data_IF_287664196479
#
_entry.id   IF_287664196479
#
_cell.length_a   1.000
_cell.length_b   1.000
_cell.length_c   1.000
_cell.angle_alpha   90.00
_cell.angle_beta   90.00
_cell.angle_gamma   90.00
#
_symmetry.space_group_name_H-M   'P 1'
#
loop_
_entity.id
_entity.type
_entity.pdbx_description
1 polymer ?
#
# COMPACT_ATOMS: atom_id res chain seq x y z
N UNK A 1 -49.06 -27.05 35.94
CA UNK A 1 -47.69 -27.54 35.39
C UNK A 1 -47.08 -26.31 34.52
N UNK A 2 -45.85 -26.21 34.81
CA UNK A 2 -44.94 -25.23 34.33
C UNK A 2 -44.62 -25.94 32.89
N UNK A 3 -45.08 -24.91 31.67
CA UNK A 3 -44.18 -25.57 30.67
C UNK A 3 -43.06 -25.67 30.58
N UNK A 4 -42.49 -27.20 30.30
CA UNK A 4 -40.75 -27.23 30.07
C UNK A 4 -39.86 -26.10 29.19
N UNK A 5 -38.97 -25.69 30.01
CA UNK A 5 -38.04 -24.77 29.12
C UNK A 5 -37.74 -25.12 27.57
N UNK A 6 -38.18 -24.47 26.67
CA UNK A 6 -37.98 -24.98 25.14
C UNK A 6 -36.50 -24.86 24.68
N UNK A 7 -35.97 -26.59 24.34
CA UNK A 7 -34.61 -26.47 24.36
C UNK A 7 -34.35 -25.66 23.10
N UNK A 8 -33.08 -25.23 23.08
CA UNK A 8 -32.23 -23.94 22.81
C UNK A 8 -31.80 -25.43 21.13
N UNK A 9 -31.84 -24.01 20.00
CA UNK A 9 -32.05 -24.14 18.80
C UNK A 9 -30.81 -25.09 18.23
N UNK A 10 -30.33 -26.53 17.77
CA UNK A 10 -29.16 -27.10 17.41
C UNK A 10 -28.62 -26.77 16.87
N UNK A 11 -28.16 -25.45 16.71
CA UNK A 11 -27.43 -24.55 15.82
C UNK A 11 -26.14 -25.34 15.53
N UNK A 12 -25.50 -26.10 16.45
CA UNK A 12 -23.74 -26.67 16.17
C UNK A 12 -24.07 -27.83 16.27
N UNK A 13 -24.75 -28.47 15.64
CA UNK A 13 -25.42 -30.06 15.22
C UNK A 13 -23.42 -30.29 14.27
N UNK A 14 -23.09 -31.31 14.67
CA UNK A 14 -22.02 -31.73 14.03
C UNK A 14 -20.73 -30.87 14.17
N UNK A 15 -21.03 -30.05 14.60
CA UNK A 15 -19.68 -29.39 14.63
C UNK A 15 -18.75 -29.40 15.93
N UNK A 16 -17.17 -29.48 15.80
CA UNK A 16 -16.25 -29.64 16.94
C UNK A 16 -15.94 -28.62 16.51
N UNK A 17 -15.94 -27.45 18.48
CA UNK A 17 -15.24 -26.55 18.06
C UNK A 17 -13.98 -26.23 19.85
N UNK A 18 -12.94 -26.17 19.30
CA UNK A 18 -11.75 -25.48 20.41
C UNK A 18 -11.50 -24.18 20.05
N UNK A 19 -11.24 -23.68 21.45
CA UNK A 19 -9.79 -22.28 21.10
C UNK A 19 -8.61 -22.43 20.77
N UNK A 20 -8.29 -21.36 20.53
CA UNK A 20 -6.66 -21.25 20.29
C UNK A 20 -6.19 -20.70 21.64
N UNK A 21 -7.22 -20.02 22.66
CA UNK A 21 -6.47 -19.14 23.49
C UNK A 21 -7.62 -19.09 24.86
N UNK A 22 -7.35 -18.55 25.60
CA UNK A 22 -8.38 -18.03 26.73
C UNK A 22 -8.88 -17.02 25.98
N UNK A 23 -10.83 -16.63 25.68
CA UNK A 23 -11.03 -15.68 24.35
C UNK A 23 -11.34 -14.35 26.16
N UNK A 24 -11.37 -13.44 24.92
CA UNK A 24 -11.65 -12.12 25.57
C UNK A 24 -12.88 -11.93 26.24
N UNK A 25 -12.76 -11.58 27.91
CA UNK A 25 -14.11 -11.88 29.01
C UNK A 25 -14.04 -12.79 29.85
N UNK A 26 -14.51 -12.30 30.98
CA UNK A 26 -14.47 -13.68 32.48
C UNK A 26 -15.18 -14.84 31.65
N UNK A 27 -16.21 -14.48 31.16
CA UNK A 27 -16.98 -15.41 31.17
C UNK A 27 -16.85 -17.04 29.99
N UNK A 28 -15.74 -16.47 29.15
CA UNK A 28 -15.63 -17.37 27.94
C UNK A 28 -14.33 -18.01 28.23
N UNK A 29 -14.46 -19.15 29.72
CA UNK A 29 -13.90 -19.66 30.31
C UNK A 29 -14.20 -21.37 29.29
N UNK A 30 -12.96 -21.78 29.86
CA UNK A 30 -13.58 -23.68 28.99
C UNK A 30 -14.68 -24.07 29.09
N UNK A 31 -15.23 -23.97 30.70
CA UNK A 31 -16.39 -24.98 31.30
C UNK A 31 -17.44 -24.11 30.34
N UNK A 32 -17.76 -22.91 31.03
CA UNK A 32 -19.01 -22.59 30.25
C UNK A 32 -18.59 -22.11 28.56
N UNK A 33 -17.76 -22.07 27.92
CA UNK A 33 -17.94 -22.74 26.28
C UNK A 33 -18.21 -24.34 25.68
N UNK A 34 -17.84 -25.28 26.90
CA UNK A 34 -18.63 -26.22 26.45
C UNK A 34 -19.71 -26.65 27.30
N UNK A 35 -20.70 -25.72 27.80
CA UNK A 35 -21.91 -25.83 28.48
C UNK A 35 -22.86 -25.48 27.11
N UNK A 36 -22.21 -23.95 26.96
CA UNK A 36 -23.13 -23.36 26.31
C UNK A 36 -22.96 -24.20 24.37
N UNK A 37 -21.75 -24.70 24.03
CA UNK A 37 -21.65 -25.36 22.77
C UNK A 37 -22.60 -26.89 22.83
N UNK A 38 -22.53 -27.33 23.37
CA UNK A 38 -23.12 -28.49 24.23
C UNK A 38 -24.54 -28.59 24.25
N UNK A 39 -25.39 -27.20 25.01
CA UNK A 39 -26.72 -26.49 24.48
C UNK A 39 -27.26 -26.77 23.43
N UNK A 40 -26.36 -26.71 22.37
CA UNK A 40 -27.09 -26.22 20.49
C UNK A 40 -26.40 -27.47 20.02
N UNK A 41 -26.01 -28.44 20.29
CA UNK A 41 -26.08 -29.73 20.02
C UNK A 41 -24.52 -29.92 19.12
N UNK A 42 -23.82 -28.74 19.92
CA UNK A 42 -22.17 -29.97 19.58
C UNK A 42 -21.15 -29.92 20.23
N UNK A 43 -19.73 -30.19 20.42
CA UNK A 43 -18.69 -30.23 21.06
C UNK A 43 -17.82 -29.22 20.95
N UNK A 44 -17.34 -29.01 22.61
CA UNK A 44 -16.34 -28.26 22.90
C UNK A 44 -14.88 -29.32 22.77
N UNK A 45 -13.89 -28.98 22.09
CA UNK A 45 -12.93 -30.13 22.44
C UNK A 45 -11.63 -28.76 23.18
N UNK A 46 -10.84 -29.81 24.04
CA UNK A 46 -9.96 -28.67 24.68
C UNK A 46 -8.52 -28.72 23.92
N UNK A 47 -8.55 -30.73 22.82
CA UNK A 47 -7.67 -30.52 22.45
C UNK A 47 -7.84 -30.12 20.80
N UNK A 48 -6.47 -30.34 20.47
CA UNK A 48 -6.41 -30.37 18.33
C UNK A 48 -6.53 -31.47 17.78
N UNK A 49 -7.58 -32.47 17.56
CA UNK A 49 -7.40 -33.33 16.92
C UNK A 49 -8.13 -33.50 15.87
N UNK A 50 -8.29 -34.12 14.99
CA UNK A 50 -8.85 -34.95 13.84
C UNK A 50 -10.30 -34.56 13.45
N UNK A 51 -10.86 -34.57 14.59
CA UNK A 51 -12.43 -34.57 15.02
C UNK A 51 -12.59 -32.72 14.77
N UNK A 52 -11.93 -31.92 15.65
CA UNK A 52 -12.02 -30.27 15.20
C UNK A 52 -12.56 -29.71 13.88
N UNK A 53 -13.55 -29.30 13.54
CA UNK A 53 -13.74 -28.55 12.75
C UNK A 53 -13.75 -27.07 12.26
N UNK A 54 -13.72 -26.71 13.76
CA UNK A 54 -13.66 -24.95 14.10
C UNK A 54 -12.92 -24.56 14.97
N UNK A 55 -11.42 -23.48 14.91
CA UNK A 55 -11.14 -23.00 15.91
C UNK A 55 -11.68 -21.74 15.91
N UNK A 56 -12.23 -21.28 17.26
CA UNK A 56 -12.03 -19.94 17.38
C UNK A 56 -10.72 -19.49 18.15
N UNK A 57 -10.59 -18.32 17.30
CA UNK A 57 -8.59 -17.38 17.55
C UNK A 57 -9.55 -16.17 17.34
N UNK A 58 -8.81 -15.19 18.21
CA UNK A 58 -8.41 -13.96 18.39
C UNK A 58 -7.62 -13.46 17.70
N UNK A 59 -7.67 -11.88 16.98
CA UNK A 59 -6.57 -11.39 16.22
C UNK A 59 -4.88 -11.53 16.20
N UNK A 60 -4.83 -11.26 17.51
CA UNK A 60 -3.18 -11.52 18.15
C UNK A 60 -3.03 -12.76 17.75
N UNK A 61 -3.79 -13.82 18.63
CA UNK A 61 -2.86 -15.09 18.63
C UNK A 61 -2.93 -16.12 17.11
N UNK A 62 -3.59 -15.28 16.21
CA UNK A 62 -3.50 -15.63 14.99
C UNK A 62 -1.90 -14.83 14.17
N UNK A 63 -2.10 -13.70 14.58
CA UNK A 63 -0.71 -12.74 14.40
C UNK A 63 0.32 -13.68 14.86
N UNK A 64 0.45 -13.89 16.18
CA UNK A 64 1.00 -14.78 16.33
C UNK A 64 1.41 -16.04 16.45
N UNK A 65 0.68 -16.71 14.79
CA UNK A 65 1.01 -18.14 14.88
C UNK A 65 2.04 -18.94 14.50
N UNK A 66 3.33 -18.44 14.57
CA UNK A 66 4.60 -19.29 14.58
C UNK A 66 4.34 -20.02 15.92
N UNK A 67 3.74 -19.43 17.48
CA UNK A 67 3.89 -19.80 18.85
C UNK A 67 2.58 -20.64 19.09
N UNK A 68 1.71 -20.49 18.85
CA UNK A 68 0.59 -20.71 18.96
C UNK A 68 0.37 -22.31 17.84
N UNK A 69 0.57 -23.24 18.73
CA UNK A 69 0.13 -24.70 18.46
C UNK A 69 -1.09 -25.24 17.55
N UNK A 70 -2.25 -24.97 18.29
CA UNK A 70 -3.40 -25.02 17.49
C UNK A 70 -3.69 -24.14 16.16
N UNK A 71 -2.84 -22.97 16.70
CA UNK A 71 -3.08 -22.02 15.27
C UNK A 71 -2.86 -22.56 13.87
N UNK A 72 -1.22 -23.37 14.66
CA UNK A 72 -0.42 -24.10 13.44
C UNK A 72 -0.81 -25.40 12.89
N UNK A 73 -1.58 -26.07 13.83
CA UNK A 73 -2.45 -27.61 13.35
C UNK A 73 -3.34 -27.02 12.62
N UNK A 74 -4.57 -26.01 12.48
CA UNK A 74 -5.29 -25.45 12.07
C UNK A 74 -5.51 -25.00 10.80
N UNK A 75 -4.00 -24.01 10.67
CA UNK A 75 -3.92 -23.73 9.01
C UNK A 75 -2.83 -25.32 8.47
N UNK A 76 -2.31 -25.80 9.16
CA UNK A 76 -1.75 -27.16 8.70
C UNK A 76 -2.58 -27.88 8.16
N UNK A 77 -4.02 -27.80 8.14
CA UNK A 77 -5.16 -28.91 8.39
C UNK A 77 -5.29 -29.02 6.87
N UNK A 78 -5.31 -27.72 5.82
CA UNK A 78 -5.33 -27.72 4.17
C UNK A 78 -7.06 -27.19 4.43
N UNK A 79 -7.88 -26.71 5.30
CA UNK A 79 -8.66 -25.43 5.10
C UNK A 79 -10.04 -27.02 6.18
N UNK A 80 -9.78 -27.71 6.05
CA UNK A 80 -10.55 -28.55 6.68
C UNK A 80 -10.74 -28.35 8.08
N UNK A 81 -10.26 -27.48 8.86
CA UNK A 81 -10.24 -26.48 10.38
C UNK A 81 -10.44 -25.02 9.84
N UNK A 82 -11.80 -24.50 10.46
CA UNK A 82 -11.86 -22.65 9.80
C UNK A 82 -11.21 -21.92 11.40
N UNK A 83 -10.80 -21.19 10.81
CA UNK A 83 -10.04 -20.22 12.21
C UNK A 83 -11.24 -19.07 11.57
N UNK A 84 -11.56 -19.08 12.54
CA UNK A 84 -12.41 -18.03 13.26
C UNK A 84 -12.95 -16.94 14.00
N UNK A 85 -13.38 -16.15 13.89
CA UNK A 85 -13.09 -15.29 15.04
C UNK A 85 -14.06 -15.43 16.30
N UNK A 86 -14.13 -14.48 17.24
CA UNK A 86 -15.06 -15.16 18.38
C UNK A 86 -16.56 -14.42 18.26
N UNK A 87 -16.15 -13.51 17.13
CA UNK A 87 -17.98 -12.71 16.92
C UNK A 87 -18.74 -14.07 16.03
N UNK A 88 -17.79 -15.55 15.40
CA UNK A 88 -18.90 -15.56 14.31
C UNK A 88 -19.30 -17.10 16.11
N UNK A 89 -18.89 -17.28 16.83
CA UNK A 89 -19.65 -18.08 17.53
C UNK A 89 -20.69 -17.06 18.76
N UNK A 90 -20.31 -16.11 18.75
CA UNK A 90 -21.11 -15.52 19.74
C UNK A 90 -22.48 -14.61 18.65
N UNK A 91 -22.06 -14.42 18.36
CA UNK A 91 -23.58 -13.90 17.12
C UNK A 91 -24.02 -15.52 16.10
N UNK A 92 -23.69 -16.28 16.10
CA UNK A 92 -24.59 -17.30 15.61
C UNK A 92 -25.09 -17.66 17.17
N UNK A 93 -24.92 -17.69 18.48
CA UNK A 93 -25.10 -17.97 19.50
C UNK A 93 -26.85 -16.85 19.64
N UNK A 94 -26.25 -15.88 19.57
CA UNK A 94 -27.27 -14.46 19.75
C UNK A 94 -28.66 -14.75 18.85
N UNK A 95 -28.19 -14.97 17.12
CA UNK A 95 -29.39 -14.76 16.40
C UNK A 95 -29.86 -16.44 16.47
N UNK A 96 -29.28 -17.69 17.17
CA UNK A 96 -30.17 -18.98 17.20
C UNK A 96 -29.93 -19.20 16.27
N UNK A 97 -29.03 -19.58 15.28
CA UNK A 97 -28.75 -19.69 13.81
C UNK A 97 -27.31 -19.97 13.61
N UNK A 98 -26.56 -20.92 12.83
CA UNK A 98 -25.43 -21.15 12.68
C UNK A 98 -24.75 -19.82 11.65
N UNK A 99 -24.12 -19.58 11.65
CA UNK A 99 -23.55 -18.63 10.72
C UNK A 99 -22.53 -18.55 9.90
N UNK A 100 -22.29 -18.11 8.34
CA UNK A 100 -21.32 -18.59 7.62
C UNK A 100 -20.04 -18.73 8.20
N UNK A 101 -19.43 -19.44 7.52
CA UNK A 101 -17.92 -18.75 7.95
C UNK A 101 -17.39 -17.69 7.51
N UNK A 102 -17.54 -17.73 6.28
CA UNK A 102 -17.12 -16.50 5.30
C UNK A 102 -17.29 -15.27 5.46
N UNK A 103 -16.76 -14.37 6.01
CA UNK A 103 -16.61 -13.02 6.74
C UNK A 103 -15.87 -12.81 8.13
N UNK A 104 -16.27 -14.04 8.69
CA UNK A 104 -15.49 -13.71 9.89
C UNK A 104 -14.16 -14.79 10.25
N UNK A 105 -13.83 -15.71 9.03
CA UNK A 105 -12.61 -16.67 8.73
C UNK A 105 -11.39 -15.13 8.92
N UNK A 106 -10.56 -15.62 9.75
CA UNK A 106 -9.35 -14.56 10.37
C UNK A 106 -8.32 -14.12 9.89
N UNK A 107 -8.30 -14.91 8.47
CA UNK A 107 -7.35 -14.92 7.43
C UNK A 107 -7.76 -13.65 6.83
N UNK A 108 -9.12 -13.89 6.03
CA UNK A 108 -10.07 -12.57 5.43
C UNK A 108 -9.97 -11.17 6.41
N UNK A 109 -10.51 -11.10 7.53
CA UNK A 109 -10.42 -10.62 8.16
C UNK A 109 -9.25 -9.72 8.80
N UNK A 110 -7.85 -10.38 9.01
CA UNK A 110 -6.50 -9.31 8.75
C UNK A 110 -6.10 -9.29 7.61
N UNK A 111 -6.07 -10.03 6.60
CA UNK A 111 -5.91 -9.66 5.12
C UNK A 111 -6.48 -8.27 4.90
N UNK A 112 -7.90 -7.78 5.21
CA UNK A 112 -8.70 -6.49 4.77
C UNK A 112 -7.89 -5.49 5.78
N UNK A 113 -7.74 -5.81 7.30
CA UNK A 113 -7.14 -5.02 8.49
C UNK A 113 -6.21 -4.69 7.63
N UNK A 114 -4.85 -5.47 7.12
CA UNK A 114 -3.72 -4.85 6.41
C UNK A 114 -3.91 -4.09 5.11
N UNK A 115 -5.11 -4.08 4.41
CA UNK A 115 -5.39 -3.99 3.00
C UNK A 115 -5.84 -2.23 3.34
N UNK A 116 -6.73 -1.85 4.36
CA UNK A 116 -7.19 -0.75 5.14
C UNK A 116 -5.99 0.05 5.56
N UNK A 117 -4.86 -0.54 6.21
CA UNK A 117 -3.66 0.06 6.79
C UNK A 117 -2.70 0.69 5.57
N UNK A 118 -2.52 -0.17 4.78
CA UNK A 118 -1.71 -0.22 3.54
C UNK A 118 -2.54 0.95 2.74
N UNK A 119 -3.68 1.03 2.28
CA UNK A 119 -4.66 2.25 1.47
C UNK A 119 -4.31 3.75 2.71
N UNK A 120 -4.44 3.71 3.91
CA UNK A 120 -4.04 4.66 5.13
C UNK A 120 -2.82 4.97 4.91
N UNK A 121 -1.83 4.81 5.45
CA UNK A 121 -0.43 4.74 5.01
C UNK A 121 0.27 5.51 3.65
N UNK A 122 -0.53 5.09 2.23
CA UNK A 122 -0.27 5.07 1.11
C UNK A 122 -0.75 6.68 1.08
N UNK A 123 -2.47 6.98 1.45
CA UNK A 123 -3.02 8.46 1.49
C UNK A 123 -2.30 9.58 1.94
N UNK A 124 -1.78 8.94 3.65
CA UNK A 124 -1.09 9.99 4.18
C UNK A 124 -0.03 10.49 3.58
N UNK A 125 1.18 8.95 3.21
CA UNK A 125 2.29 9.93 2.43
C UNK A 125 2.10 10.53 1.56
N UNK A 126 1.01 10.41 0.26
CA UNK A 126 0.26 10.81 -0.38
C UNK A 126 0.64 12.82 -0.55
N UNK A 127 -0.33 12.76 0.85
CA UNK A 127 -0.64 14.25 1.17
C UNK A 127 0.45 14.68 1.57
N UNK A 128 1.37 14.05 2.23
CA UNK A 128 2.78 14.37 2.93
C UNK A 128 3.97 15.17 1.31
N UNK A 129 3.79 14.04 0.49
CA UNK A 129 4.55 14.25 -1.12
C UNK A 129 3.28 15.56 -1.75
N UNK A 130 2.25 15.72 -1.63
CA UNK A 130 1.58 16.90 -2.43
C UNK A 130 1.83 18.30 -1.71
N UNK A 131 2.25 18.11 -0.26
CA UNK A 131 2.39 19.59 0.16
C UNK A 131 3.62 20.07 -0.23
N UNK A 132 4.61 19.13 -0.46
CA UNK A 132 6.01 19.33 -1.23
C UNK A 132 5.96 19.93 -2.11
N UNK A 133 5.80 18.87 -3.06
CA UNK A 133 5.37 18.53 -4.63
C UNK A 133 4.27 18.67 -5.04
N UNK A 134 4.22 17.33 -5.69
CA UNK A 134 2.70 16.50 -6.49
C UNK A 134 2.45 15.47 -5.52
N UNK A 135 0.95 14.72 -5.48
CA UNK A 135 0.70 14.08 -4.99
C UNK A 135 0.70 12.87 -6.08
N UNK A 136 1.49 11.50 -5.57
CA UNK A 136 1.51 10.50 -6.50
C UNK A 136 0.17 9.60 -6.33
N UNK A 137 -0.82 9.76 -5.49
CA UNK A 137 -2.26 9.06 -5.48
C UNK A 137 -3.42 9.82 -6.69
N UNK A 138 -3.36 10.92 -6.97
CA UNK A 138 -3.30 11.89 -7.36
C UNK A 138 -2.75 11.92 -9.12
N UNK A 139 -1.77 12.07 -9.21
CA UNK A 139 -0.92 12.08 -10.44
C UNK A 139 0.20 10.64 -10.67
N UNK A 140 0.48 10.55 -12.10
CA UNK A 140 1.57 9.46 -12.43
C UNK A 140 2.03 10.52 -13.77
N UNK A 141 3.42 9.40 -13.76
CA UNK A 141 4.16 10.12 -14.74
C UNK A 141 4.04 10.31 -16.30
N UNK A 142 3.98 11.53 -16.83
CA UNK A 142 3.50 11.67 -18.07
C UNK A 142 4.05 10.59 -19.14
N UNK A 143 3.09 9.93 -20.19
CA UNK A 143 4.11 9.16 -20.99
C UNK A 143 3.23 9.92 -21.97
N UNK A 144 4.34 9.80 -23.51
CA UNK A 144 4.13 10.22 -24.99
C UNK A 144 3.32 8.99 -25.46
N UNK A 145 3.06 9.31 -26.96
CA UNK A 145 3.12 8.41 -27.99
C UNK A 145 4.43 7.85 -28.26
N UNK A 146 5.39 8.02 -27.80
CA UNK A 146 6.33 6.78 -27.74
C UNK A 146 6.46 6.18 -26.41
N UNK A 147 5.77 6.25 -25.31
CA UNK A 147 6.13 5.38 -24.55
C UNK A 147 6.89 5.96 -23.40
N UNK A 148 7.52 7.26 -24.01
CA UNK A 148 9.06 7.66 -23.19
C UNK A 148 8.43 8.58 -21.96
N UNK A 149 8.78 8.30 -20.71
CA UNK A 149 8.29 8.70 -19.86
C UNK A 149 8.83 10.20 -19.09
N UNK A 150 8.31 10.93 -18.78
CA UNK A 150 9.00 12.23 -18.68
C UNK A 150 8.95 12.29 -17.12
N UNK A 151 9.96 11.24 -16.95
CA UNK A 151 10.93 11.32 -15.53
C UNK A 151 12.05 11.61 -15.62
N UNK A 152 13.05 12.33 -15.58
CA UNK A 152 14.15 13.02 -16.24
C UNK A 152 15.00 13.12 -15.27
N UNK A 153 16.31 12.87 -15.18
CA UNK A 153 17.55 12.90 -14.19
C UNK A 153 18.43 13.93 -15.19
N UNK A 154 19.14 14.58 -14.85
CA UNK A 154 19.91 15.91 -15.09
C UNK A 154 21.30 15.46 -13.95
N UNK A 155 22.13 15.66 -13.91
CA UNK A 155 23.62 15.22 -13.02
C UNK A 155 24.49 16.46 -13.32
N UNK A 156 25.27 16.55 -12.01
CA UNK A 156 26.23 17.36 -12.49
C UNK A 156 27.93 16.65 -12.11
N UNK A 157 28.82 17.58 -12.15
CA UNK A 157 30.04 16.98 -11.72
C UNK A 157 30.70 16.77 -10.41
N UNK A 158 29.61 17.49 -9.90
CA UNK A 158 29.47 16.98 -8.08
C UNK A 158 28.52 16.18 -7.65
N UNK A 159 28.20 15.60 -8.32
CA UNK A 159 26.67 14.24 -8.14
C UNK A 159 25.95 14.86 -7.67
N UNK A 160 25.83 16.20 -7.46
CA UNK A 160 24.36 16.98 -7.47
C UNK A 160 23.12 16.71 -8.80
N UNK A 161 22.05 16.38 -8.45
CA UNK A 161 20.95 15.99 -9.53
C UNK A 161 19.78 16.60 -9.32
N UNK A 162 19.01 17.04 -10.62
CA UNK A 162 17.86 17.02 -10.61
C UNK A 162 16.74 15.83 -11.30
N UNK A 163 15.71 15.59 -10.51
CA UNK A 163 14.89 14.60 -10.86
C UNK A 163 13.76 15.57 -11.48
N UNK A 164 13.48 15.91 -12.80
CA UNK A 164 12.36 16.25 -13.39
C UNK A 164 11.31 15.34 -13.25
N UNK A 165 9.96 15.60 -13.38
CA UNK A 165 8.96 14.74 -13.94
C UNK A 165 8.14 15.96 -14.33
N UNK A 166 7.11 15.37 -15.24
CA UNK A 166 6.06 16.18 -16.17
C UNK A 166 4.87 14.48 -15.42
N UNK A 167 3.74 15.24 -14.83
CA UNK A 167 2.96 15.00 -13.93
C UNK A 167 1.64 14.86 -15.03
N UNK A 168 0.80 13.90 -15.11
CA UNK A 168 -0.68 13.80 -15.28
C UNK A 168 -1.45 13.49 -14.31
N UNK A 169 -2.97 13.97 -14.26
CA UNK A 169 -3.60 13.42 -13.42
C UNK A 169 -4.24 11.98 -13.61
N UNK A 170 -4.46 11.21 -12.95
CA UNK A 170 -5.19 9.43 -12.87
C UNK A 170 -6.48 9.76 -13.19
N UNK A 171 -7.10 10.53 -12.97
CA UNK A 171 -8.40 11.03 -13.31
C UNK A 171 -8.41 11.49 -15.14
N UNK A 172 -9.43 10.63 -15.85
CA UNK A 172 -9.62 10.97 -17.10
C UNK A 172 -10.47 11.82 -17.74
N UNK A 173 -10.34 12.84 -18.05
CA UNK A 173 -11.21 13.97 -19.13
C UNK A 173 -11.56 15.42 -18.02
N UNK A 174 -10.51 16.32 -18.33
CA UNK A 174 -10.03 16.37 -19.44
C UNK A 174 -8.47 15.81 -18.29
N UNK A 175 -7.29 15.75 -18.48
CA UNK A 175 -6.42 15.36 -17.73
C UNK A 175 -5.71 16.58 -17.64
N UNK A 176 -5.11 16.86 -16.65
CA UNK A 176 -4.72 18.07 -16.02
C UNK A 176 -2.99 17.31 -15.93
N UNK A 177 -2.07 18.21 -15.94
CA UNK A 177 -0.47 17.75 -15.87
C UNK A 177 -0.19 19.13 -14.75
N UNK A 178 1.35 18.43 -14.62
CA UNK A 178 2.14 19.32 -13.47
C UNK A 178 3.63 18.99 -13.87
N UNK A 179 4.32 20.33 -13.63
CA UNK A 179 5.85 20.13 -14.00
C UNK A 179 6.24 19.95 -12.33
N UNK A 180 6.87 19.34 -11.76
CA UNK A 180 8.04 19.67 -10.90
C UNK A 180 9.44 18.48 -10.91
N UNK A 181 10.31 19.50 -9.85
CA UNK A 181 12.03 19.03 -10.19
C UNK A 181 12.03 18.77 -8.89
N UNK A 182 12.86 17.83 -8.40
CA UNK A 182 13.75 17.42 -6.77
C UNK A 182 15.19 17.61 -7.35
N UNK A 183 15.82 18.72 -6.16
CA UNK A 183 17.32 19.16 -6.56
C UNK A 183 17.72 18.04 -4.93
N UNK A 184 18.62 17.26 -5.74
CA UNK A 184 19.82 16.63 -4.41
C UNK A 184 20.92 16.89 -4.09
N UNK A 185 21.16 17.26 -3.21
CA UNK A 185 22.81 18.09 -3.20
C UNK A 185 24.43 17.25 -3.45
N UNK A 186 23.86 16.41 -2.71
CA UNK A 186 24.91 14.92 -2.77
C UNK A 186 23.99 13.71 -3.03
N UNK A 187 24.72 12.51 -3.25
CA UNK A 187 24.24 11.13 -3.27
C UNK A 187 23.77 10.58 -1.99
N UNK A 188 22.63 10.41 -1.70
CA UNK A 188 21.57 10.11 -0.50
C UNK A 188 21.06 10.87 0.51
N UNK A 189 21.00 11.87 -0.51
CA UNK A 189 20.60 13.59 0.71
C UNK A 189 19.32 13.06 0.85
N UNK A 190 19.13 12.99 2.40
CA UNK A 190 18.02 12.89 3.03
C UNK A 190 16.64 13.50 2.47
N UNK A 191 16.41 14.84 2.30
CA UNK A 191 15.71 15.87 2.16
C UNK A 191 15.97 16.21 0.83
N UNK A 192 15.65 16.48 -0.52
CA UNK A 192 15.75 16.81 -1.53
C UNK A 192 14.52 18.60 -1.32
N UNK A 193 15.15 19.15 -1.86
CA UNK A 193 14.65 20.61 -2.71
C UNK A 193 13.81 20.00 -3.26
N UNK A 194 12.33 21.17 -3.48
CA UNK A 194 11.55 20.83 -4.59
C UNK A 194 11.33 22.11 -5.10
N UNK A 195 11.12 21.71 -6.46
CA UNK A 195 10.89 23.09 -7.29
C UNK A 195 9.51 22.83 -7.57
N UNK A 196 8.56 23.52 -7.81
CA UNK A 196 7.19 23.49 -8.28
C UNK A 196 6.54 25.11 -8.95
N UNK A 197 7.06 25.34 -10.19
CA UNK A 197 6.65 26.83 -10.40
C UNK A 197 5.29 26.90 -10.60
N UNK A 198 4.16 26.14 -11.19
CA UNK A 198 2.93 26.09 -11.07
C UNK A 198 2.31 26.12 -9.51
N UNK A 199 1.21 27.30 -8.91
CA UNK A 199 0.47 26.84 -7.86
C UNK A 199 -0.02 25.84 -7.62
N UNK A 200 -0.98 25.40 -8.87
CA UNK A 200 -2.17 24.41 -9.02
C UNK A 200 -1.96 23.52 -10.54
N UNK A 201 -2.25 22.84 -10.87
CA UNK A 201 -2.27 21.71 -11.82
C UNK A 201 -2.61 22.46 -13.39
N UNK A 202 -2.75 22.41 -14.60
CA UNK A 202 -3.28 22.92 -15.22
C UNK A 202 -3.21 22.22 -16.77
N UNK A 203 -3.04 22.78 -18.11
CA UNK A 203 -2.93 22.19 -19.53
C UNK A 203 -1.85 21.92 -19.46
N UNK A 204 -1.53 20.69 -20.27
CA UNK A 204 -0.22 20.27 -21.18
C UNK A 204 0.40 21.50 -21.57
N UNK A 205 0.27 21.75 -22.50
CA UNK A 205 1.49 22.92 -22.90
C UNK A 205 2.33 23.80 -21.89
N UNK A 206 0.80 24.14 -20.64
CA UNK A 206 1.85 25.42 -19.73
C UNK A 206 3.11 24.18 -19.00
N UNK A 207 2.51 22.87 -18.23
CA UNK A 207 3.06 22.84 -17.65
C UNK A 207 4.51 22.16 -18.48
N UNK A 208 4.27 22.13 -19.81
CA UNK A 208 5.45 21.68 -20.57
C UNK A 208 6.75 22.61 -20.85
N UNK A 209 5.97 23.94 -21.03
CA UNK A 209 6.86 24.74 -20.80
C UNK A 209 7.93 25.08 -19.94
N UNK A 210 7.09 24.91 -18.74
CA UNK A 210 8.00 25.21 -17.36
C UNK A 210 8.82 23.63 -17.03
N UNK A 211 8.88 22.95 -17.63
CA UNK A 211 9.73 21.68 -17.93
C UNK A 211 10.81 21.46 -18.80
N UNK A 212 10.61 22.19 -20.14
CA UNK A 212 11.66 22.82 -21.32
C UNK A 212 12.36 24.01 -20.81
N UNK A 213 11.84 24.92 -20.35
CA UNK A 213 12.14 25.85 -19.94
C UNK A 213 13.49 25.64 -18.76
N UNK A 214 12.82 25.23 -17.61
CA UNK A 214 13.96 24.44 -16.47
C UNK A 214 14.81 24.21 -16.99
N UNK A 215 14.64 22.74 -18.18
CA UNK A 215 15.64 21.81 -18.90
C UNK A 215 17.28 22.90 -19.31
N UNK A 216 16.56 23.78 -20.26
CA UNK A 216 17.86 24.88 -20.86
C UNK A 216 18.17 25.53 -20.36
N UNK A 217 17.63 25.91 -18.30
CA UNK A 217 18.18 26.94 -17.54
C UNK A 217 18.85 25.85 -16.92
N UNK A 218 19.32 24.75 -16.90
CA UNK A 218 20.17 23.79 -16.05
C UNK A 218 21.00 23.57 -16.99
N UNK A 219 20.45 23.01 -18.07
CA UNK A 219 21.83 22.64 -19.27
C UNK A 219 22.39 22.98 -20.39
N UNK A 220 21.44 24.33 -20.68
CA UNK A 220 22.32 25.06 -21.80
C UNK A 220 21.83 24.19 -23.25
N UNK A 221 20.79 23.68 -23.04
CA UNK A 221 20.71 22.68 -24.52
C UNK A 221 19.21 22.79 -23.99
N UNK A 222 18.59 23.11 -25.51
CA UNK A 222 16.88 22.74 -25.53
C UNK A 222 16.44 21.56 -25.43
N UNK A 223 15.17 21.18 -25.03
CA UNK A 223 14.86 19.78 -24.77
C UNK A 223 14.67 18.70 -25.69
N UNK A 224 14.59 19.33 -27.30
CA UNK A 224 14.51 18.62 -28.33
C UNK A 224 15.90 18.55 -28.95
N UNK A 225 16.78 18.71 -28.25
CA UNK A 225 18.37 18.41 -28.76
C UNK A 225 18.96 17.72 -27.45
N UNK A 226 18.22 17.14 -26.74
CA UNK A 226 18.92 16.90 -25.26
C UNK A 226 19.68 15.44 -25.91
N UNK A 227 19.23 14.51 -26.58
CA UNK A 227 19.95 13.77 -27.30
C UNK A 227 21.09 13.91 -27.83
N UNK A 228 21.13 15.02 -28.62
CA UNK A 228 22.49 15.67 -29.57
C UNK A 228 23.39 15.96 -28.50
N UNK A 229 23.21 16.32 -27.40
CA UNK A 229 24.42 16.80 -26.26
C UNK A 229 25.02 15.79 -25.49
N UNK A 230 25.06 14.53 -26.21
CA UNK A 230 26.28 13.45 -25.92
C UNK A 230 27.72 14.12 -26.13
N UNK A 231 28.14 15.51 -26.37
CA UNK A 231 29.51 15.66 -26.24
C UNK A 231 30.27 16.53 -25.45
N UNK A 232 31.74 16.61 -24.98
CA UNK A 232 32.54 16.25 -24.25
C UNK A 232 32.34 17.67 -23.41
N UNK A 233 32.91 18.22 -22.17
CA UNK A 233 32.95 19.70 -21.54
C UNK A 233 33.67 20.82 -21.94
N UNK A 234 33.89 20.89 -23.53
CA UNK A 234 34.69 21.59 -23.93
C UNK A 234 34.04 22.74 -24.78
N UNK A 235 32.41 22.52 -24.94
CA UNK A 235 31.98 23.21 -26.08
C UNK A 235 30.84 23.53 -25.72
N UNK A 236 30.31 24.02 -24.87
CA UNK A 236 29.64 25.22 -23.59
C UNK A 236 29.74 26.64 -24.56
N UNK A 237 28.17 27.04 -25.34
CA UNK A 237 28.64 28.28 -25.58
C UNK A 237 29.03 29.55 -24.63
N UNK A 238 29.83 30.56 -24.76
CA UNK A 238 30.13 31.57 -24.17
C UNK A 238 28.81 32.82 -23.68
N UNK A 239 28.92 32.61 -22.48
CA UNK A 239 27.97 33.25 -21.98
C UNK A 239 26.96 34.41 -22.47
N UNK A 240 26.08 33.89 -23.12
CA UNK A 240 25.05 34.77 -23.70
C UNK A 240 23.83 34.38 -22.58
N UNK A 241 24.04 34.41 -21.13
CA UNK A 241 22.83 34.95 -20.34
C UNK A 241 22.26 33.54 -19.71
N UNK A 242 22.38 33.21 -18.48
CA UNK A 242 21.47 32.50 -17.72
C UNK A 242 21.96 31.69 -16.49
N UNK A 243 23.39 31.38 -16.07
CA UNK A 243 24.02 30.90 -15.14
C UNK A 243 24.66 31.67 -14.00
N UNK A 244 23.99 32.22 -12.56
CA UNK A 244 24.29 33.19 -11.87
C UNK A 244 25.27 32.92 -11.49
N UNK A 245 26.58 33.48 -10.82
CA UNK A 245 27.94 33.34 -10.75
C UNK A 245 28.29 32.30 -9.88
N UNK A 246 28.88 31.22 -10.27
CA UNK A 246 29.46 30.49 -9.87
C UNK A 246 28.57 28.94 -9.57
N UNK A 247 27.22 28.53 -10.17
CA UNK A 247 26.74 27.39 -10.60
C UNK A 247 27.37 26.63 -11.44
N UNK A 248 27.28 25.33 -11.55
CA UNK A 248 27.66 24.46 -12.46
C UNK A 248 26.36 24.02 -13.53
N UNK A 249 27.08 23.68 -14.86
CA UNK A 249 25.91 22.99 -15.31
C UNK A 249 25.50 21.88 -14.73
N UNK A 250 24.01 20.66 -15.68
CA UNK A 250 24.12 20.09 -15.91
C UNK A 250 24.01 19.48 -16.89
N UNK A 251 24.09 18.01 -16.81
CA UNK A 251 23.98 17.21 -17.99
C UNK A 251 22.37 16.11 -18.38
N UNK A 252 22.27 15.84 -19.60
CA UNK A 252 20.90 14.60 -19.18
C UNK A 252 21.70 13.21 -19.04
N UNK A 253 21.15 12.58 -17.90
CA UNK A 253 21.28 11.13 -18.21
C UNK A 253 20.53 10.34 -18.77
N UNK A 254 20.20 9.51 -19.87
CA UNK A 254 19.10 9.12 -20.92
C UNK A 254 19.02 7.68 -19.60
N UNK A 255 17.58 6.99 -19.61
CA UNK A 255 16.93 5.94 -19.10
C UNK A 255 18.31 4.48 -19.30
N UNK A 256 18.88 3.64 -18.65
CA UNK A 256 19.83 2.71 -18.99
C UNK A 256 18.73 1.86 -19.85
N UNK A 257 17.42 1.62 -20.58
CA UNK A 257 16.75 0.59 -21.36
C UNK A 257 17.19 1.33 -22.62
N UNK A 258 17.53 2.25 -23.12
CA UNK A 258 18.14 3.05 -24.15
C UNK A 258 19.69 2.14 -25.41
N UNK A 259 20.37 1.62 -24.34
CA UNK A 259 21.73 1.47 -25.06
C UNK A 259 22.03 0.42 -25.44
N UNK A 260 21.21 -0.44 -26.46
CA UNK A 260 21.28 -1.34 -27.19
C UNK A 260 19.89 -1.42 -28.58
N UNK A 261 20.31 0.13 -29.22
CA UNK A 261 19.34 -0.13 -30.86
C UNK A 261 21.07 0.48 -31.41
#
# INVERSE_FOLDING_TARGET
>A
MPRPPKAEKPIFRSLVIATAATLPGEQYTDPNLARWIALRAGRYSLDMDASVTHLVCGPSEFKTNSTNARVRAALGSKGRVKVVTKDWLEDSMMQGRRLKEKGFELGEVVRREREVERRRVRVERGVEEGMRGVDPNLFGVYCDSTFFRYEVTIVNSEAARYEMTLYQSKTPNPHLYWFAAKYYQRKGDPSPKYYRPSPTSGLFWREFVHFETFFLKKTGVPWEKRLLGLWKEDEKPEDEGGLEPGRKWFWYEPPVSFAHF
#
